data_IF_113762462057
#
_entry.id   IF_113762462057
#
_cell.length_a   1.000
_cell.length_b   1.000
_cell.length_c   1.000
_cell.angle_alpha   90.00
_cell.angle_beta   90.00
_cell.angle_gamma   90.00
#
_symmetry.space_group_name_H-M   'P 1'
#
loop_
_entity.id
_entity.type
_entity.pdbx_description
1 polymer ?
#
# COMPACT_ATOMS: atom_id res chain seq x y z
N UNK A 1 57.63 -1.04 -45.19
CA UNK A 1 57.63 -2.07 -44.47
C UNK A 1 56.88 -1.59 -43.18
N UNK A 2 55.59 -2.35 -43.52
CA UNK A 2 54.80 -2.97 -42.03
C UNK A 2 54.72 -1.95 -41.40
N UNK A 3 53.32 -1.50 -40.39
CA UNK A 3 51.61 -2.06 -40.64
C UNK A 3 50.84 -1.30 -40.61
N UNK A 4 49.64 -1.73 -40.84
CA UNK A 4 48.58 -1.03 -40.94
C UNK A 4 47.81 -1.69 -40.00
N UNK A 5 46.85 -0.86 -38.87
CA UNK A 5 46.13 -1.37 -37.70
C UNK A 5 44.84 -1.03 -38.55
N UNK A 6 43.82 -2.13 -38.72
CA UNK A 6 42.60 -1.81 -38.79
C UNK A 6 41.26 -2.30 -37.80
N UNK A 7 41.56 -0.89 -37.14
CA UNK A 7 40.26 -1.43 -35.98
C UNK A 7 38.67 -1.94 -36.31
N UNK A 8 38.51 -2.54 -35.63
CA UNK A 8 37.71 -3.48 -36.65
C UNK A 8 36.29 -3.19 -35.51
N UNK A 9 35.15 -3.06 -36.83
CA UNK A 9 33.58 -2.83 -36.64
C UNK A 9 33.45 -3.93 -35.78
N UNK A 10 32.87 -4.00 -34.25
CA UNK A 10 31.62 -4.69 -34.00
C UNK A 10 30.78 -3.66 -32.83
N UNK A 11 30.34 -3.32 -33.85
CA UNK A 11 28.85 -2.58 -33.22
C UNK A 11 28.28 -3.99 -32.35
N UNK A 12 27.28 -3.41 -31.46
CA UNK A 12 26.08 -3.96 -30.55
C UNK A 12 26.26 -4.73 -29.29
N UNK A 13 25.48 -3.89 -28.64
CA UNK A 13 24.78 -4.23 -27.01
C UNK A 13 26.20 -3.42 -26.03
N UNK A 14 25.30 -3.40 -24.97
CA UNK A 14 25.61 -2.24 -23.88
C UNK A 14 25.61 -1.28 -24.19
N UNK A 15 24.72 -0.57 -24.20
CA UNK A 15 24.09 -0.35 -22.60
C UNK A 15 22.76 -0.19 -22.56
N UNK A 16 21.79 -1.52 -22.83
CA UNK A 16 20.20 -1.16 -22.71
C UNK A 16 20.51 -0.50 -21.14
N UNK A 17 20.08 1.04 -21.38
CA UNK A 17 19.86 1.58 -20.11
C UNK A 17 18.24 1.29 -20.24
N UNK A 18 17.27 -0.12 -19.43
CA UNK A 18 16.53 -0.10 -18.83
C UNK A 18 15.68 1.13 -18.48
N UNK A 19 15.55 2.22 -19.59
CA UNK A 19 14.08 2.93 -18.12
C UNK A 19 12.97 2.47 -17.85
N UNK A 20 13.59 1.44 -16.21
CA UNK A 20 12.38 0.66 -15.76
C UNK A 20 11.96 2.09 -15.66
N UNK A 21 10.61 2.01 -16.48
CA UNK A 21 9.41 2.82 -16.77
C UNK A 21 8.70 2.65 -15.08
N UNK A 22 9.06 3.15 -14.39
CA UNK A 22 8.52 3.48 -12.75
C UNK A 22 7.06 3.50 -13.52
N UNK A 23 6.28 2.54 -14.11
CA UNK A 23 5.02 2.64 -13.73
C UNK A 23 4.15 3.41 -12.69
N UNK A 24 4.25 4.90 -12.39
CA UNK A 24 3.35 5.28 -11.43
C UNK A 24 1.96 5.38 -11.81
N UNK A 25 1.67 3.95 -11.21
CA UNK A 25 0.44 3.44 -11.79
C UNK A 25 -0.54 4.42 -11.63
N UNK A 26 -1.26 4.74 -12.66
CA UNK A 26 -2.53 5.94 -12.32
C UNK A 26 -3.54 4.40 -11.63
N UNK A 27 -4.30 5.20 -10.65
CA UNK A 27 -5.23 5.01 -9.96
C UNK A 27 -6.33 5.08 -10.75
N UNK A 28 -7.20 3.99 -11.05
CA UNK A 28 -8.65 3.95 -12.38
C UNK A 28 -9.81 3.85 -11.38
N UNK A 29 -9.79 4.24 -10.43
CA UNK A 29 -10.79 4.45 -9.45
C UNK A 29 -10.66 5.14 -7.90
N UNK A 30 -11.82 5.65 -7.99
CA UNK A 30 -11.37 6.07 -6.40
C UNK A 30 -13.35 6.17 -5.91
N UNK A 31 -13.01 6.35 -4.46
CA UNK A 31 -14.21 6.67 -3.46
C UNK A 31 -14.24 7.79 -2.26
N UNK A 32 -14.31 8.77 -2.06
CA UNK A 32 -13.96 9.09 -0.60
C UNK A 32 -15.99 8.51 0.68
N UNK A 33 -15.20 7.89 1.27
CA UNK A 33 -15.83 7.04 2.76
C UNK A 33 -16.70 7.65 3.24
N UNK A 34 -16.29 9.19 3.39
CA UNK A 34 -16.80 10.30 4.51
C UNK A 34 -17.27 11.27 3.39
N UNK A 35 -17.90 12.36 4.21
CA UNK A 35 -18.73 13.62 3.31
C UNK A 35 -17.51 14.34 3.20
N UNK A 36 -16.53 14.45 4.22
CA UNK A 36 -15.32 15.46 4.74
C UNK A 36 -14.44 15.47 3.38
N UNK A 37 -14.34 14.19 2.77
CA UNK A 37 -13.14 13.58 2.14
C UNK A 37 -11.86 13.77 2.99
N UNK A 38 -11.88 13.43 4.05
CA UNK A 38 -10.91 13.22 4.99
C UNK A 38 -10.44 11.29 4.60
N UNK A 39 -11.34 10.49 4.27
CA UNK A 39 -11.12 9.08 3.84
C UNK A 39 -11.47 8.82 2.53
N UNK A 40 -10.20 8.94 1.52
CA UNK A 40 -9.95 8.38 0.18
C UNK A 40 -9.82 6.98 -0.06
N UNK A 41 -10.58 6.02 -0.70
CA UNK A 41 -10.09 5.15 -0.99
C UNK A 41 -9.54 4.77 -2.70
N UNK A 42 -8.71 4.63 -3.27
CA UNK A 42 -8.22 4.35 -4.46
C UNK A 42 -7.84 3.09 -4.64
N UNK A 43 -8.48 2.71 -6.05
CA UNK A 43 -7.85 1.57 -6.40
C UNK A 43 -7.98 0.96 -7.93
N UNK A 44 -6.92 -0.06 -8.42
CA UNK A 44 -7.00 -0.49 -9.68
C UNK A 44 -6.86 -2.07 -9.79
N UNK A 45 -7.75 -2.70 -10.36
CA UNK A 45 -7.90 -3.77 -10.89
C UNK A 45 -6.66 -4.34 -11.45
N UNK A 46 -6.14 -5.75 -11.24
CA UNK A 46 -5.40 -6.25 -11.98
C UNK A 46 -5.47 -7.01 -12.43
N UNK A 47 -4.99 -8.60 -13.22
CA UNK A 47 -5.76 -9.55 -13.64
C UNK A 47 -5.66 -10.30 -12.92
N UNK A 48 -5.63 -10.71 -11.61
CA UNK A 48 -5.52 -11.76 -10.60
C UNK A 48 -5.57 -11.03 -8.90
N UNK A 49 -5.46 -9.72 -8.93
CA UNK A 49 -5.77 -8.98 -7.69
C UNK A 49 -6.16 -7.39 -7.77
N UNK A 50 -6.41 -7.16 -6.94
CA UNK A 50 -6.85 -5.32 -6.84
C UNK A 50 -5.58 -4.80 -5.73
N UNK A 51 -4.61 -3.65 -6.26
CA UNK A 51 -4.30 -3.08 -5.28
C UNK A 51 -4.81 -1.70 -4.95
N UNK A 52 -4.94 -1.49 -3.63
CA UNK A 52 -6.07 -0.85 -3.32
C UNK A 52 -4.73 0.94 -2.45
N UNK A 53 -5.24 2.00 -2.52
CA UNK A 53 -4.42 2.88 -1.61
C UNK A 53 -5.77 3.70 -0.58
N UNK A 54 -5.15 3.55 0.60
CA UNK A 54 -6.14 4.59 1.39
C UNK A 54 -5.53 5.61 2.21
N UNK A 55 -6.09 6.51 1.84
CA UNK A 55 -5.72 8.33 2.28
C UNK A 55 -6.75 8.02 2.94
N UNK A 56 -5.85 8.09 4.71
CA UNK A 56 -6.54 8.89 5.73
C UNK A 56 -6.12 10.30 6.59
N UNK A 57 -6.90 11.09 6.84
CA UNK A 57 -6.71 11.90 7.48
C UNK A 57 -7.12 11.35 8.96
N UNK A 58 -6.10 10.30 9.81
CA UNK A 58 -6.28 10.21 11.26
C UNK A 58 -5.22 10.65 12.46
N UNK A 59 -5.52 10.39 13.67
CA UNK A 59 -4.31 10.63 14.84
C UNK A 59 -4.10 8.88 15.40
N UNK A 60 -5.27 7.96 14.88
CA UNK A 60 -5.08 6.58 15.15
C UNK A 60 -4.92 5.57 14.51
N UNK A 61 -5.76 4.71 13.80
CA UNK A 61 -5.74 3.80 13.13
C UNK A 61 -7.16 4.09 11.97
N UNK A 62 -6.77 2.69 10.73
CA UNK A 62 -7.36 3.06 10.01
C UNK A 62 -8.27 1.34 10.18
N UNK A 63 -9.26 1.19 9.77
CA UNK A 63 -9.38 0.11 9.01
C UNK A 63 -10.68 -0.24 8.10
N UNK A 64 -10.05 -0.97 6.73
CA UNK A 64 -10.65 -0.83 5.80
C UNK A 64 -11.34 -2.82 6.15
N UNK A 65 -12.58 -2.41 5.21
CA UNK A 65 -13.45 -4.38 5.44
C UNK A 65 -14.07 -4.51 3.94
N UNK A 66 -14.38 -5.63 3.46
CA UNK A 66 -14.93 -5.92 2.51
C UNK A 66 -16.15 -6.91 2.73
N UNK A 67 -17.83 -6.56 2.70
CA UNK A 67 -18.22 -7.70 3.15
C UNK A 67 -19.59 -7.08 2.32
N UNK A 68 -20.52 -8.12 2.00
CA UNK A 68 -21.41 -8.50 1.19
C UNK A 68 -22.69 -7.61 1.12
N UNK A 69 -23.20 -7.17 2.32
CA UNK A 69 -23.90 -5.85 3.13
C UNK A 69 -23.47 -4.90 3.70
N UNK A 70 -22.45 -4.65 3.43
CA UNK A 70 -21.60 -3.37 4.04
C UNK A 70 -21.77 -3.01 5.08
N UNK A 71 -22.09 -4.49 6.44
CA UNK A 71 -22.10 -4.31 7.76
C UNK A 71 -20.19 -4.85 7.73
N UNK A 72 -20.34 -4.14 9.14
CA UNK A 72 -18.66 -4.85 9.63
C UNK A 72 -18.51 -6.06 9.80
N UNK A 73 -19.77 -6.64 10.49
CA UNK A 73 -19.96 -8.36 10.96
C UNK A 73 -19.80 -9.12 9.65
N UNK A 74 -19.04 -10.35 10.01
CA UNK A 74 -18.62 -10.89 9.18
C UNK A 74 -17.52 -10.28 7.66
N UNK A 75 -17.08 -8.94 7.84
CA UNK A 75 -16.21 -9.04 6.69
C UNK A 75 -15.09 -9.12 6.94
N UNK A 76 -14.77 -9.23 5.83
CA UNK A 76 -12.73 -9.26 5.51
C UNK A 76 -12.09 -7.77 5.85
N UNK A 77 -11.33 -7.87 6.44
CA UNK A 77 -10.74 -6.52 6.97
C UNK A 77 -9.51 -6.44 7.33
N UNK A 78 -8.58 -5.64 6.79
CA UNK A 78 -7.23 -5.21 7.52
C UNK A 78 -7.34 -4.09 8.35
N UNK A 79 -6.75 -3.77 9.18
CA UNK A 79 -6.35 -2.63 9.99
C UNK A 79 -5.14 -1.82 10.02
N UNK A 80 -4.26 -0.94 9.84
CA UNK A 80 -3.66 -0.14 9.79
C UNK A 80 -3.40 1.37 10.93
N UNK A 81 -2.40 1.52 10.98
CA UNK A 81 -1.69 2.59 11.90
C UNK A 81 -0.63 3.17 11.44
N UNK A 82 -0.18 4.31 11.93
CA UNK A 82 1.12 4.78 11.95
C UNK A 82 1.94 5.14 13.21
N UNK A 83 3.08 4.68 13.42
CA UNK A 83 3.77 4.64 14.92
C UNK A 83 5.25 4.88 14.28
N UNK A 84 5.67 5.72 15.11
CA UNK A 84 7.57 6.22 14.72
C UNK A 84 7.64 6.67 13.09
N UNK A 85 6.47 7.18 12.44
CA UNK A 85 6.86 7.46 10.92
C UNK A 85 7.01 6.11 10.17
N UNK A 86 6.47 4.82 10.43
CA UNK A 86 6.15 3.91 9.98
C UNK A 86 5.09 3.23 10.27
N UNK A 87 4.86 3.23 8.52
CA UNK A 87 3.02 2.42 8.44
C UNK A 87 2.92 0.64 8.96
N UNK A 88 2.03 0.21 9.78
CA UNK A 88 1.69 -1.01 10.21
C UNK A 88 0.42 -1.46 9.45
N UNK A 89 0.31 -2.55 8.55
CA UNK A 89 -1.02 -3.17 8.58
C UNK A 89 -1.25 -4.58 9.01
N UNK A 90 -2.38 -5.18 9.42
CA UNK A 90 -2.05 -6.11 10.09
C UNK A 90 -3.85 -7.25 9.43
N UNK A 91 -3.48 -8.07 8.74
CA UNK A 91 -4.77 -8.92 8.20
C UNK A 91 -5.15 -10.14 9.13
N UNK A 92 -6.33 -10.61 9.30
CA UNK A 92 -6.45 -11.91 10.09
C UNK A 92 -7.24 -11.30 11.51
N UNK A 93 -8.30 -10.68 11.55
CA UNK A 93 -9.05 -10.50 12.62
C UNK A 93 -10.32 -11.90 13.01
N UNK A 94 -10.42 -12.36 12.67
CA UNK A 94 -11.67 -13.51 12.29
C UNK A 94 -11.95 -14.51 13.56
N UNK A 95 -11.07 -14.03 15.28
CA UNK A 95 -11.11 -15.05 16.33
C UNK A 95 -10.41 -14.09 17.44
N UNK A 96 -10.26 -12.27 17.14
CA UNK A 96 -9.68 -12.03 18.43
C UNK A 96 -10.16 -10.79 18.59
N UNK A 97 -11.24 -10.12 17.63
CA UNK A 97 -11.59 -8.88 17.95
C UNK A 97 -11.46 -8.09 19.11
N UNK A 98 -12.08 -8.65 20.19
CA UNK A 98 -11.82 -7.44 21.49
C UNK A 98 -10.69 -7.69 22.36
N UNK A 99 -9.93 -8.84 22.49
CA UNK A 99 -8.41 -8.78 23.13
C UNK A 99 -7.65 -8.11 22.36
N UNK A 100 -7.11 -8.13 21.22
CA UNK A 100 -5.88 -7.37 20.49
C UNK A 100 -6.45 -6.29 20.02
N UNK A 101 -7.63 -5.57 19.98
CA UNK A 101 -8.03 -3.98 20.03
C UNK A 101 -7.68 -3.71 21.21
N UNK A 102 -8.28 -4.39 22.24
CA UNK A 102 -8.22 -3.98 23.71
C UNK A 102 -6.69 -3.97 23.75
N UNK A 103 -5.86 -4.46 23.50
CA UNK A 103 -4.31 -4.34 24.05
C UNK A 103 -3.71 -3.64 23.05
N UNK A 104 -4.26 -3.28 21.95
CA UNK A 104 -3.86 -2.04 20.86
C UNK A 104 -4.38 -0.71 21.87
N UNK A 105 -5.89 -0.75 21.53
CA UNK A 105 -6.13 0.56 22.42
C UNK A 105 -5.59 1.00 23.86
N UNK A 106 -5.25 -0.03 24.25
CA UNK A 106 -4.28 0.17 25.42
C UNK A 106 -2.62 0.66 25.19
N UNK A 107 -2.62 0.01 24.21
CA UNK A 107 -1.05 0.66 23.44
C UNK A 107 -0.56 1.98 23.10
N UNK A 108 -2.24 2.35 22.60
CA UNK A 108 -2.86 3.44 22.03
C UNK A 108 -2.64 4.79 23.07
N UNK A 109 -3.58 4.18 24.35
CA UNK A 109 -3.69 5.28 25.37
C UNK A 109 -2.48 5.07 26.61
N UNK A 110 -1.27 4.32 26.19
CA UNK A 110 0.08 4.65 27.07
C UNK A 110 0.60 5.78 26.22
N UNK A 111 0.73 6.26 24.70
CA UNK A 111 1.37 6.87 24.28
C UNK A 111 2.34 5.79 23.36
N UNK A 112 2.65 4.99 23.25
CA UNK A 112 3.64 4.43 22.55
C UNK A 112 3.34 3.93 20.89
N UNK A 113 2.45 4.09 20.57
CA UNK A 113 1.47 4.17 18.54
C UNK A 113 1.52 6.16 18.47
N UNK A 114 1.22 6.96 19.12
CA UNK A 114 1.05 8.42 18.88
C UNK A 114 2.73 8.86 19.08
N UNK A 115 3.12 9.42 18.52
CA UNK A 115 4.06 10.38 18.46
C UNK A 115 4.53 10.40 16.89
#
# INVERSE_FOLDING_TARGET
MVRSFVFSWIACLWCITSIVGVSGGRWTHSAALDNDYNYILLWTPGDDEITFEVQVKTLGYVALGFSADGRMAGADMVIGWVADGEAFLEEDLEDYFPAKFEQFLARSAAGDIAR
#
